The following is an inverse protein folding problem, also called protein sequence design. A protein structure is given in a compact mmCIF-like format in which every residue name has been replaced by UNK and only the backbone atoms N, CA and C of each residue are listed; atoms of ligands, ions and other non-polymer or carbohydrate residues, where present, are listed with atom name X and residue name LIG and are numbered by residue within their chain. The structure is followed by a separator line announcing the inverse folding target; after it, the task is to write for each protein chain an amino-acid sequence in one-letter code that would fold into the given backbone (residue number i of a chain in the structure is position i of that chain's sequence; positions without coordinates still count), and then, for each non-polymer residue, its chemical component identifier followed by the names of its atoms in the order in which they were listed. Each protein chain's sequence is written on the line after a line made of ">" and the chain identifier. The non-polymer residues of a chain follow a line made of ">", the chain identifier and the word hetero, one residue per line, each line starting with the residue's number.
data_IF_394495425992
#
_entry.id   IF_394495425992
#
_cell.length_a   1.000
_cell.length_b   1.000
_cell.length_c   1.000
_cell.angle_alpha   90.00
_cell.angle_beta   90.00
_cell.angle_gamma   90.00
#
_symmetry.space_group_name_H-M   'P 1'
#
loop_
_entity.id
_entity.type
_entity.pdbx_description
1 polymer ?
#
# COMPACT_ATOMS: atom_id res chain seq x y z
N UNK A 1 7.33 -8.90 3.09
CA UNK A 1 6.35 -8.55 4.48
C UNK A 1 6.38 -8.28 5.80
N UNK A 2 7.87 -8.92 6.14
CA UNK A 2 8.37 -8.46 7.69
C UNK A 2 8.56 -7.78 7.75
N UNK A 3 9.37 -6.74 6.62
CA UNK A 3 9.53 -5.28 6.70
C UNK A 3 8.57 -4.37 6.90
N UNK A 4 7.58 -4.70 6.80
CA UNK A 4 6.44 -3.93 7.08
C UNK A 4 5.72 -4.56 8.28
N UNK A 5 5.99 -5.58 8.83
CA UNK A 5 5.77 -5.38 10.28
C UNK A 5 6.48 -4.71 11.42
N UNK A 6 7.47 -5.08 10.97
CA UNK A 6 9.02 -4.52 11.90
C UNK A 6 8.92 -2.50 11.43
N UNK A 7 8.67 -1.92 10.68
CA UNK A 7 7.98 -0.73 10.38
C UNK A 7 6.92 -0.04 10.88
N UNK A 8 5.89 -0.93 11.07
CA UNK A 8 4.72 -0.58 11.81
C UNK A 8 5.08 -0.22 13.41
N UNK A 9 5.62 -1.28 13.97
CA UNK A 9 5.35 -1.12 15.78
C UNK A 9 6.42 -0.17 16.07
N UNK A 10 7.12 0.48 15.64
CA UNK A 10 7.87 1.94 16.07
C UNK A 10 7.06 2.78 15.37
N UNK A 11 6.51 2.55 14.36
CA UNK A 11 5.73 3.83 13.96
C UNK A 11 4.22 3.85 15.21
N UNK A 12 3.92 3.14 15.37
CA UNK A 12 2.83 3.17 16.22
C UNK A 12 3.13 3.68 17.82
N UNK A 13 4.80 3.61 18.36
CA UNK A 13 4.99 4.04 19.52
C UNK A 13 4.83 5.64 19.12
N UNK A 14 5.14 6.44 17.75
CA UNK A 14 5.78 7.58 17.55
C UNK A 14 4.04 8.47 17.20
N UNK A 15 3.11 7.78 16.76
CA UNK A 15 2.13 8.26 15.84
C UNK A 15 1.11 8.14 17.07
N UNK A 16 1.08 7.02 17.60
CA UNK A 16 -0.04 6.82 19.17
C UNK A 16 -1.23 6.06 18.36
N UNK A 17 -2.35 5.86 18.99
CA UNK A 17 -3.61 5.06 18.47
C UNK A 17 -4.40 5.64 16.95
N UNK A 18 -4.21 7.19 17.52
CA UNK A 18 -5.31 7.64 16.90
C UNK A 18 -4.30 8.17 15.73
N UNK A 19 -3.35 8.96 15.64
CA UNK A 19 -2.05 9.03 14.30
C UNK A 19 -2.07 7.52 13.50
N UNK A 20 -2.29 6.46 14.27
CA UNK A 20 -2.05 5.08 12.91
C UNK A 20 -4.04 5.12 13.28
N UNK A 21 -4.69 5.21 13.48
CA UNK A 21 -6.06 5.47 12.55
C UNK A 21 -5.59 6.39 11.28
N UNK A 22 -5.76 7.57 11.46
CA UNK A 22 -5.28 8.03 10.07
C UNK A 22 -4.26 7.36 8.98
N UNK A 23 -3.48 6.98 9.69
CA UNK A 23 -2.65 5.77 8.54
C UNK A 23 -3.88 4.97 8.38
N UNK A 24 -3.85 4.36 9.18
CA UNK A 24 -4.59 2.70 8.63
C UNK A 24 -5.87 3.11 7.90
N UNK A 25 -6.61 4.49 7.70
CA UNK A 25 -7.76 5.19 7.18
C UNK A 25 -6.98 5.26 5.66
N UNK A 26 -6.26 5.43 5.20
CA UNK A 26 -5.13 6.14 4.03
C UNK A 26 -5.15 4.51 3.59
N UNK A 27 -4.53 3.90 4.13
CA UNK A 27 -3.88 1.91 3.93
C UNK A 27 -5.67 1.32 3.43
N UNK A 28 -6.42 1.75 4.26
CA UNK A 28 -7.92 0.88 4.14
C UNK A 28 -8.48 1.48 2.55
N UNK A 29 -8.12 2.57 1.79
CA UNK A 29 -8.79 2.64 0.53
C UNK A 29 -7.49 2.56 -0.38
N UNK A 30 -6.31 2.54 -0.03
CA UNK A 30 -5.46 2.31 -1.06
C UNK A 30 -4.82 0.57 -1.17
N UNK A 31 -5.30 -0.25 0.10
CA UNK A 31 -5.35 -1.79 -0.11
C UNK A 31 -6.15 -2.11 -1.34
N UNK A 32 -7.36 -2.17 -1.78
CA UNK A 32 -7.62 -2.82 -2.76
C UNK A 32 -7.16 -2.31 -3.91
N UNK A 33 -7.06 -1.56 -4.18
CA UNK A 33 -6.15 -0.87 -5.68
C UNK A 33 -4.83 -1.23 -5.78
N UNK A 34 -4.30 -1.81 -4.53
CA UNK A 34 -2.78 -2.16 -4.96
C UNK A 34 -3.07 -3.50 -4.75
N UNK A 35 -4.06 -4.05 -4.37
CA UNK A 35 -3.98 -5.56 -4.49
C UNK A 35 -4.46 -5.79 -6.33
N UNK A 36 -4.96 -5.00 -7.00
CA UNK A 36 -5.20 -5.05 -8.21
C UNK A 36 -3.99 -4.97 -9.37
N UNK A 37 -3.43 -3.60 -8.65
CA UNK A 37 -2.55 -3.44 -9.18
C UNK A 37 -0.72 -4.22 -9.29
N UNK A 38 -0.68 -4.60 -7.86
CA UNK A 38 0.74 -5.23 -7.44
C UNK A 38 0.30 -7.05 -7.52
N UNK A 39 -0.89 -7.93 -7.91
CA UNK A 39 -1.14 -8.82 -7.96
C UNK A 39 -1.55 -9.16 -9.77
N UNK A 40 -2.48 -8.19 -9.71
CA UNK A 40 -3.39 -8.41 -11.50
C UNK A 40 -2.34 -8.52 -12.36
N UNK A 41 -1.81 -6.91 -12.43
CA UNK A 41 -0.94 -6.39 -13.76
C UNK A 41 0.31 -7.40 -13.80
N UNK A 42 1.48 -7.55 -13.15
CA UNK A 42 1.96 -8.50 -12.79
C UNK A 42 2.15 -9.97 -13.58
N UNK A 43 0.85 -10.80 -12.40
CA UNK A 43 0.63 -11.86 -12.96
C UNK A 43 -0.25 -11.74 -14.41
N UNK A 44 -0.79 -11.22 -15.04
CA UNK A 44 -1.19 -10.83 -16.80
C UNK A 44 0.33 -10.84 -17.53
N UNK A 45 0.88 -9.75 -17.39
CA UNK A 45 2.15 -9.47 -18.08
C UNK A 45 2.99 -10.53 -17.85
N UNK A 46 3.60 -11.40 -16.10
CA UNK A 46 4.44 -12.40 -16.54
C UNK A 46 3.92 -13.14 -17.44
N UNK A 47 2.67 -13.82 -17.63
CA UNK A 47 1.89 -15.23 -18.58
C UNK A 47 2.35 -14.25 -19.66
N UNK A 48 1.58 -13.38 -20.39
CA UNK A 48 1.93 -13.09 -21.56
C UNK A 48 3.35 -12.86 -22.22
N UNK A 49 4.33 -12.35 -21.34
CA UNK A 49 6.13 -12.23 -21.69
C UNK A 49 6.03 -13.67 -21.94
N UNK A 50 6.23 -14.41 -21.42
CA UNK A 50 6.35 -15.96 -21.05
C UNK A 50 5.54 -17.18 -22.65
N UNK A 51 4.50 -16.45 -23.01
CA UNK A 51 4.40 -16.97 -24.14
C UNK A 51 4.30 -16.61 -25.42
N UNK A 52 4.87 -15.39 -25.40
CA UNK A 52 5.34 -14.52 -26.60
C UNK A 52 6.99 -15.13 -26.55
N UNK A 53 7.68 -15.43 -25.49
CA UNK A 53 8.76 -15.55 -25.42
C UNK A 53 8.99 -17.12 -25.79
N UNK A 54 8.09 -17.92 -25.35
CA UNK A 54 7.80 -19.09 -25.78
C UNK A 54 7.34 -19.68 -27.62
N UNK A 55 6.76 -18.68 -27.63
CA UNK A 55 6.22 -18.69 -29.34
C UNK A 55 7.67 -18.38 -30.46
N UNK A 56 8.87 -17.78 -29.49
CA UNK A 56 10.04 -17.46 -30.44
C UNK A 56 9.61 -15.90 -30.69
N UNK A 57 8.75 -15.15 -30.30
CA UNK A 57 8.49 -13.85 -30.77
C UNK A 57 8.94 -12.77 -29.56
N UNK A 58 10.18 -12.86 -29.80
CA UNK A 58 11.02 -11.34 -28.04
C UNK A 58 10.36 -9.88 -28.97
N UNK A 59 10.28 -9.32 -30.18
CA UNK A 59 9.60 -8.38 -30.22
C UNK A 59 8.22 -7.99 -30.15
N UNK A 60 7.28 -9.32 -30.06
CA UNK A 60 6.22 -9.17 -29.42
C UNK A 60 6.16 -8.99 -27.76
N UNK A 61 6.81 -9.40 -27.54
CA UNK A 61 7.09 -9.54 -25.74
C UNK A 61 7.13 -7.63 -25.75
N UNK A 62 8.49 -7.20 -26.02
CA UNK A 62 8.67 -6.42 -26.10
C UNK A 62 7.88 -4.60 -26.14
N UNK A 63 6.83 -5.25 -26.95
CA UNK A 63 6.09 -4.42 -27.50
C UNK A 63 4.87 -4.38 -26.63
N UNK A 64 4.44 -5.42 -26.16
CA UNK A 64 3.57 -5.80 -25.18
C UNK A 64 3.78 -5.04 -23.94
N UNK A 65 4.84 -5.46 -23.46
CA UNK A 65 5.40 -4.39 -22.62
C UNK A 65 5.41 -2.61 -22.74
N UNK A 66 5.79 -2.50 -23.70
CA UNK A 66 5.26 -0.98 -24.23
C UNK A 66 4.20 -0.36 -24.26
N UNK A 67 3.12 -1.01 -25.03
CA UNK A 67 1.59 -1.24 -25.09
C UNK A 67 1.40 -0.77 -23.46
N UNK A 68 1.52 -1.73 -22.93
CA UNK A 68 1.02 -1.89 -21.26
C UNK A 68 1.65 -1.24 -20.32
N UNK A 69 2.63 -0.60 -20.54
CA UNK A 69 3.12 0.72 -19.87
C UNK A 69 2.10 1.99 -20.30
N UNK A 70 2.06 2.28 -21.28
CA UNK A 70 1.04 3.22 -21.79
C UNK A 70 -0.18 3.04 -21.06
N UNK A 71 -0.86 1.96 -21.42
CA UNK A 71 -2.14 1.93 -21.08
C UNK A 71 -2.40 1.99 -19.02
N UNK A 72 -1.32 1.05 -18.15
CA UNK A 72 -1.33 1.07 -17.38
C UNK A 72 -0.61 2.84 -16.67
N UNK A 73 -0.14 3.64 -17.11
CA UNK A 73 0.84 4.94 -16.62
C UNK A 73 -0.80 5.65 -17.13
N UNK A 74 -1.79 5.50 -18.07
CA UNK A 74 -2.91 6.21 -18.12
C UNK A 74 -3.90 5.87 -16.97
N UNK A 75 -4.12 4.62 -16.45
CA UNK A 75 -4.85 4.23 -15.75
C UNK A 75 -4.49 4.30 -14.59
N UNK A 76 -3.06 4.56 -14.22
CA UNK A 76 -2.50 4.73 -12.98
C UNK A 76 -2.97 6.54 -12.47
N UNK A 77 -2.37 6.90 -13.72
CA UNK A 77 -2.75 8.29 -13.67
C UNK A 77 -4.07 8.93 -13.40
N UNK A 78 -5.27 8.36 -13.81
CA UNK A 78 -6.32 8.61 -13.88
C UNK A 78 -6.79 7.78 -12.12
N UNK A 79 -6.77 6.53 -11.62
CA UNK A 79 -6.77 6.29 -10.69
C UNK A 79 -5.70 7.77 -9.64
N UNK A 80 -5.14 7.77 -10.04
CA UNK A 80 -4.14 8.93 -8.77
C UNK A 80 -4.77 10.10 -8.38
N UNK A 81 -5.61 10.76 -9.88
CA UNK A 81 -6.66 12.09 -9.87
C UNK A 81 -7.67 11.40 -9.25
N UNK A 82 -8.36 10.16 -9.01
CA UNK A 82 -9.64 10.21 -8.65
C UNK A 82 -9.24 9.83 -7.32
N UNK A 83 -8.47 9.58 -6.56
CA UNK A 83 -7.97 8.94 -5.03
C UNK A 83 -7.63 10.19 -4.67
N UNK A 84 -6.68 11.20 -5.18
CA UNK A 84 -6.71 12.87 -5.02
C UNK A 84 -8.11 13.81 -4.94
N UNK A 85 -9.00 13.79 -5.94
CA UNK A 85 -10.07 14.66 -5.76
C UNK A 85 -11.13 13.87 -4.93
N UNK A 86 -11.55 12.53 -4.72
CA UNK A 86 -11.96 11.95 -3.73
C UNK A 86 -11.67 11.79 -2.19
N UNK A 87 -10.42 12.40 -1.58
CA UNK A 87 -10.31 12.18 -0.29
C UNK A 87 -10.48 12.69 0.45
N UNK A 88 -10.93 13.94 0.21
CA UNK A 88 -11.88 14.96 1.24
C UNK A 88 -13.42 14.19 1.51
N UNK A 89 -13.83 14.00 0.29
CA UNK A 89 -15.32 13.25 0.46
C UNK A 89 -15.10 11.73 1.40
N UNK A 90 -14.18 10.92 0.89
CA UNK A 90 -13.69 9.69 1.31
C UNK A 90 -13.50 10.19 3.48
N UNK A 91 -12.53 10.95 3.53
CA UNK A 91 -12.06 10.82 4.53
C UNK A 91 -13.65 11.69 5.75
N UNK A 92 -14.33 12.94 5.39
CA UNK A 92 -15.47 13.00 5.57
C UNK A 92 -16.36 12.16 6.08
N UNK A 93 -17.26 11.77 4.47
CA UNK A 93 -18.34 11.15 4.77
C UNK A 93 -18.17 9.20 4.64
N UNK A 94 -16.91 9.01 4.26
CA UNK A 94 -16.99 7.56 4.35
C UNK A 94 -15.86 6.75 5.58
N UNK A 95 -14.74 7.65 5.89
CA UNK A 95 -14.05 7.09 7.05
C UNK A 95 -14.57 7.76 7.97
N UNK A 96 -15.30 8.93 7.99
CA UNK A 96 -15.71 9.68 9.33
C UNK A 96 -15.24 10.05 10.11
N UNK A 97 -13.53 10.30 9.46
CA UNK A 97 -12.37 10.82 10.32
C UNK A 97 -11.82 12.25 9.28
N UNK A 98 -12.16 13.89 8.83
CA UNK A 98 -12.16 14.17 8.05
C UNK A 98 -9.96 14.51 8.21
N UNK A 99 -9.83 14.53 9.59
CA UNK A 99 -7.78 14.53 10.03
C UNK A 99 -7.83 13.71 9.09
N UNK A 100 -8.27 12.38 8.72
CA UNK A 100 -7.34 11.96 7.84
C UNK A 100 -6.99 11.79 6.45
N UNK A 101 -8.18 13.30 6.24
CA UNK A 101 -7.78 13.68 4.65
C UNK A 101 -6.23 13.97 3.76
N UNK A 102 -5.31 14.61 4.72
CA UNK A 102 -4.16 14.77 3.94
C UNK A 102 -3.39 13.45 3.66
N UNK A 103 -3.54 12.26 4.39
CA UNK A 103 -2.75 11.23 4.69
C UNK A 103 -3.36 10.00 3.45
N UNK A 104 -4.78 10.46 2.92
CA UNK A 104 -5.52 9.56 1.81
C UNK A 104 -4.87 10.06 0.74
N UNK A 105 -4.38 11.81 0.26
CA UNK A 105 -3.61 12.53 -0.49
C UNK A 105 -2.72 12.24 -0.62
N UNK A 106 -1.83 11.59 0.41
CA UNK A 106 -0.24 11.46 0.22
C UNK A 106 -0.03 9.95 -0.66
N UNK A 107 -1.11 8.89 -0.24
CA UNK A 107 -0.63 7.75 -0.67
C UNK A 107 -1.27 7.85 -2.33
N UNK A 108 -2.22 9.02 -3.09
CA UNK A 108 -2.42 9.14 -4.21
C UNK A 108 -1.28 8.15 -5.13
N UNK A 109 -0.24 9.33 -5.53
CA UNK A 109 0.83 8.97 -5.88
C UNK A 109 1.19 7.73 -6.11
N UNK A 110 0.94 6.60 -5.14
CA UNK A 110 2.21 5.22 -5.05
C UNK A 110 0.25 4.75 -6.32
N UNK A 111 -0.48 5.09 -6.43
CA UNK A 111 -1.03 4.27 -6.92
C UNK A 111 -0.13 4.48 -8.89
N UNK A 112 0.08 5.17 -9.34
CA UNK A 112 0.67 5.50 -10.54
C UNK A 112 1.64 4.72 -10.47
N UNK A 113 2.55 5.14 -9.41
CA UNK A 113 4.22 4.44 -9.45
C UNK A 113 4.05 2.80 -9.71
N UNK A 114 3.64 2.19 -8.37
CA UNK A 114 3.07 1.13 -8.62
C UNK A 114 2.16 0.17 -9.65
N UNK A 115 1.24 0.85 -10.91
CA UNK A 115 1.23 0.19 -11.92
C UNK A 115 2.24 0.53 -12.83
N UNK A 116 3.18 1.49 -12.83
CA UNK A 116 4.28 1.04 -13.80
C UNK A 116 5.17 0.61 -13.47
N UNK A 117 5.76 0.43 -11.81
CA UNK A 117 6.54 -0.66 -11.78
C UNK A 117 5.56 -2.23 -11.99
N UNK A 118 4.83 -2.28 -11.53
CA UNK A 118 4.12 -3.64 -11.69
C UNK A 118 4.11 -4.53 -12.91
N UNK A 119 4.32 -3.48 -14.37
CA UNK A 119 4.21 -4.00 -15.41
C UNK A 119 5.68 -4.40 -16.11
N UNK A 120 7.10 -3.67 -15.48
CA UNK A 120 7.87 -3.68 -15.35
C UNK A 120 8.11 -5.27 -14.48
N UNK A 121 7.94 -5.17 -13.48
CA UNK A 121 7.74 -6.70 -12.41
C UNK A 121 7.87 -7.75 -13.29
N UNK A 122 6.12 -8.00 -13.97
CA UNK A 122 5.38 -8.77 -14.34
C UNK A 122 6.09 -8.96 -15.56
N UNK A 123 7.08 -8.35 -16.56
CA UNK A 123 7.86 -8.74 -17.65
C UNK A 123 8.86 -9.58 -17.83
N UNK A 124 9.74 -8.87 -16.51
CA UNK A 124 10.90 -9.55 -15.43
C UNK A 124 10.81 -11.39 -15.03
N UNK A 125 9.50 -11.05 -14.71
CA UNK A 125 8.94 -12.48 -14.67
C UNK A 125 8.61 -13.45 -15.00
N UNK A 126 8.53 -12.46 -16.17
CA UNK A 126 8.01 -13.29 -17.43
C UNK A 126 9.01 -13.77 -18.41
N UNK A 127 10.17 -13.46 -18.02
CA UNK A 127 11.49 -13.83 -18.71
C UNK A 127 12.14 -15.17 -18.04
N UNK A 128 11.56 -15.33 -16.86
CA UNK A 128 12.08 -15.94 -15.90
C UNK A 128 13.41 -15.56 -15.27
N UNK A 129 13.25 -13.97 -15.23
CA UNK A 129 14.18 -13.34 -14.68
C UNK A 129 13.51 -12.41 -12.72
N UNK A 130 13.48 -13.23 -11.94
CA UNK A 130 12.91 -12.74 -10.93
C UNK A 130 14.12 -11.69 -9.92
N UNK A 131 15.64 -11.76 -10.29
CA UNK A 131 16.25 -11.03 -9.57
C UNK A 131 15.74 -9.19 -9.22
N UNK A 132 15.48 -8.63 -11.03
CA UNK A 132 15.06 -7.47 -10.65
C UNK A 132 13.58 -7.12 -9.95
N UNK A 133 13.09 -8.16 -9.69
CA UNK A 133 11.56 -7.73 -8.70
C UNK A 133 11.97 -8.19 -7.26
N UNK A 134 12.61 -8.75 -7.06
CA UNK A 134 13.23 -9.00 -5.91
C UNK A 134 13.77 -7.78 -5.02
N UNK A 135 14.98 -7.59 -6.02
CA UNK A 135 15.87 -6.31 -5.58
C UNK A 135 14.71 -5.01 -5.53
N UNK A 136 13.58 -5.24 -6.23
CA UNK A 136 12.76 -3.52 -6.24
C UNK A 136 12.03 -3.96 -4.45
N UNK A 137 12.18 -5.49 -4.17
CA UNK A 137 10.92 -5.12 -3.28
C UNK A 137 11.58 -5.30 -1.95
N UNK A 138 12.80 -5.23 -2.02
CA UNK A 138 14.01 -5.33 -0.91
C UNK A 138 14.15 -3.68 -0.67
N UNK A 139 14.51 -2.71 -2.00
CA UNK A 139 14.22 -1.35 -2.02
C UNK A 139 13.20 -0.96 -1.54
N UNK A 140 12.01 -1.07 -1.63
CA UNK A 140 10.67 -0.89 -1.23
C UNK A 140 10.35 -0.74 0.29
N UNK A 141 10.75 -2.08 0.85
CA UNK A 141 10.78 -2.31 2.17
C UNK A 141 11.95 -1.39 2.76
N UNK A 142 12.62 -1.58 2.76
CA UNK A 142 14.31 -0.35 3.06
C UNK A 142 13.85 0.93 3.49
N UNK A 143 13.01 1.48 2.26
CA UNK A 143 13.09 2.68 1.61
C UNK A 143 11.59 3.02 2.49
N UNK A 144 10.77 2.26 2.72
CA UNK A 144 9.57 2.77 3.15
C UNK A 144 9.89 2.72 4.88
N UNK A 145 10.83 1.93 5.34
CA UNK A 145 10.95 1.51 6.63
C UNK A 145 11.85 3.52 7.34
N UNK A 146 12.55 3.57 6.55
CA UNK A 146 13.50 4.63 6.64
C UNK A 146 12.64 6.25 6.82
N UNK A 147 12.09 5.88 5.49
CA UNK A 147 11.55 7.41 5.14
C UNK A 147 10.41 7.54 6.22
N UNK A 148 9.46 6.63 6.45
CA UNK A 148 8.00 6.55 7.13
C UNK A 148 8.80 6.91 8.39
N UNK A 149 9.12 6.49 9.17
CA UNK A 149 9.97 6.28 10.56
C UNK A 149 10.67 8.24 10.86
N UNK A 150 11.40 8.38 9.68
CA UNK A 150 12.13 9.65 9.72
C UNK A 150 11.10 10.42 9.31
N UNK A 151 10.13 10.21 8.23
CA UNK A 151 8.91 11.75 8.00
C UNK A 151 8.22 11.58 9.27
N UNK A 152 7.46 10.64 10.15
CA UNK A 152 6.80 10.77 10.99
C UNK A 152 7.48 11.55 12.63
N UNK A 153 8.76 10.78 12.75
CA UNK A 153 9.65 11.32 13.84
C UNK A 153 9.69 12.57 13.58
N UNK A 154 10.78 13.06 12.61
CA UNK A 154 10.70 14.62 12.18
C UNK A 154 9.61 15.41 12.32
N UNK A 155 8.24 15.24 11.88
CA UNK A 155 7.46 15.88 11.92
C UNK A 155 6.91 15.97 13.80
N UNK A 156 6.78 15.27 14.45
CA UNK A 156 6.92 15.12 15.97
C UNK A 156 7.89 15.85 16.66
N UNK A 157 8.87 15.40 16.33
CA UNK A 157 10.38 16.37 17.11
C UNK A 157 10.34 17.83 16.76
N UNK A 158 10.33 18.04 15.95
CA UNK A 158 10.21 19.46 15.25
C UNK A 158 9.18 20.21 15.70
N UNK A 159 7.53 19.73 15.81
CA UNK A 159 6.56 20.32 16.57
C UNK A 159 7.16 20.41 18.06
N UNK A 160 7.75 19.51 19.05
CA UNK A 160 7.90 19.37 20.27
C UNK A 160 9.05 20.57 19.97
N UNK A 161 9.77 20.70 19.42
CA UNK A 161 11.36 21.93 19.73
C UNK A 161 10.13 23.18 19.53
N UNK A 162 9.26 23.30 18.62
CA UNK A 162 8.75 24.12 18.06
C UNK A 162 7.76 24.63 19.84
N UNK A 163 7.41 24.15 20.05
CA UNK A 163 6.69 23.67 21.37
C UNK A 163 7.72 24.33 22.53
N UNK A 164 8.36 23.82 22.36
CA UNK A 164 9.48 24.28 23.93
C UNK A 164 9.96 25.34 23.65
N UNK A 165 9.91 25.69 22.34
CA UNK A 165 10.54 27.67 22.27
C UNK A 165 9.32 28.23 21.95
N UNK A 166 8.67 27.79 22.37
CA UNK A 166 7.32 28.97 22.30
C UNK A 166 7.06 29.60 21.29
N UNK A 167 6.62 28.85 20.20
CA UNK A 167 6.90 29.06 18.80
C UNK A 167 5.55 28.56 17.96
N UNK A 168 4.74 29.35 17.09
CA UNK A 168 3.57 28.64 16.53
C UNK A 168 3.74 27.54 15.60
N UNK A 169 2.78 26.30 16.33
CA UNK A 169 2.52 25.00 15.25
C UNK A 169 1.77 24.78 14.83
N UNK A 170 1.55 24.91 13.57
CA UNK A 170 0.75 24.89 12.11
C UNK A 170 0.12 26.24 12.28
N UNK A 171 0.37 27.71 12.85
CA UNK A 171 -0.07 28.82 12.84
C UNK A 171 -0.97 29.00 13.79
N UNK A 172 -0.37 28.11 15.03
CA UNK A 172 -1.60 28.66 16.31
C UNK A 172 -0.52 28.30 17.26
N UNK A 173 -0.62 29.13 18.51
CA UNK A 173 0.15 29.01 19.56
C UNK A 173 -0.51 28.04 20.68
N UNK A 174 -0.27 27.17 21.26
CA UNK A 174 -0.93 26.09 21.80
C UNK A 174 -0.28 25.85 22.83
N UNK A 175 -2.09 26.21 24.24
CA UNK A 175 -1.13 26.24 25.61
C UNK A 175 -0.49 25.27 26.24
N UNK A 176 -1.15 24.20 25.53
CA UNK A 176 -0.51 22.54 26.32
C UNK A 176 0.31 21.29 25.30
N UNK A 177 1.08 21.08 25.38
CA UNK A 177 1.60 19.96 24.73
C UNK A 177 1.08 18.44 23.40
N UNK A 178 -0.12 18.44 24.88
CA UNK A 178 -1.08 17.03 24.18
C UNK A 178 -2.08 17.96 23.32
N UNK A 179 -2.75 19.07 23.15
CA UNK A 179 -3.51 19.99 22.44
C UNK A 179 -2.40 20.10 20.64
N UNK A 180 -1.11 20.27 20.88
CA UNK A 180 -0.55 20.31 20.01
C UNK A 180 -0.08 19.08 19.63
N UNK A 181 0.05 18.28 19.93
CA UNK A 181 0.54 16.74 19.64
C UNK A 181 -0.38 16.26 18.83
N UNK A 182 -1.87 16.38 19.38
CA UNK A 182 -2.90 16.09 18.68
C UNK A 182 -3.27 16.62 17.00
N UNK A 183 -3.15 18.09 17.39
CA UNK A 183 -3.18 18.42 16.39
C UNK A 183 -1.90 18.30 14.87
N UNK A 184 -0.88 17.90 15.59
CA UNK A 184 0.00 17.35 14.43
C UNK A 184 0.07 16.23 13.88
N UNK A 185 -0.65 15.38 14.73
CA UNK A 185 -0.78 13.80 14.12
C UNK A 185 -1.38 13.48 12.73
N UNK A 186 -2.59 13.99 12.34
CA UNK A 186 -2.48 14.07 10.75
C UNK A 186 -1.45 14.64 9.93
N UNK A 187 -0.51 15.58 10.33
CA UNK A 187 0.52 15.60 9.26
C UNK A 187 1.19 14.66 9.09
N UNK A 188 1.98 13.98 10.39
CA UNK A 188 2.74 13.10 10.85
C UNK A 188 2.14 11.54 10.21
N UNK A 189 1.26 11.13 10.43
CA UNK A 189 0.19 10.26 9.59
C UNK A 189 0.69 10.42 8.16
N UNK A 190 0.04 11.55 7.72
CA UNK A 190 0.39 12.01 6.29
C UNK A 190 2.06 12.06 5.74
N UNK A 191 2.75 12.06 6.11
CA UNK A 191 3.94 12.24 6.13
C UNK A 191 4.94 10.70 6.11
N UNK A 192 3.58 9.63 7.28
CA UNK A 192 4.42 8.09 6.81
C UNK A 192 3.84 7.50 5.98
N UNK A 193 2.25 8.04 5.30
CA UNK A 193 2.13 7.65 4.66
C UNK A 193 2.43 7.73 3.09
N UNK A 194 3.20 9.21 2.95
CA UNK A 194 3.84 9.72 1.92
C UNK A 194 5.17 8.87 1.76
N UNK A 195 5.72 8.08 2.57
CA UNK A 195 6.98 7.32 2.90
C UNK A 195 6.44 6.34 1.75
N UNK A 196 4.98 5.06 1.36
CA UNK A 196 4.48 4.84 0.80
C UNK A 196 5.15 4.73 -0.55
N UNK A 197 4.62 5.92 -1.15
CA UNK A 197 4.54 6.65 -2.43
C UNK A 197 6.21 7.19 -3.10
N UNK A 198 7.19 7.12 -1.57
CA UNK A 198 8.75 7.31 -1.94
C UNK A 198 9.27 5.74 -2.38
N UNK A 199 8.48 5.12 -1.20
CA UNK A 199 8.93 3.39 -1.65
C UNK A 199 8.78 2.90 -2.81
N UNK A 200 7.74 3.30 -3.15
CA UNK A 200 7.18 2.74 -4.63
C UNK A 200 7.61 3.09 -5.51
N UNK A 201 8.44 4.36 -5.52
CA UNK A 201 9.18 5.36 -6.06
C UNK A 201 10.43 4.31 -6.11
N UNK A 202 11.21 4.37 -5.46
CA UNK A 202 12.43 3.55 -5.11
C UNK A 202 12.75 2.11 -5.35
N UNK A 203 11.53 1.78 -5.65
CA UNK A 203 11.16 -0.01 -6.30
C UNK A 203 11.11 0.27 -7.70
N UNK A 204 10.36 1.49 -8.40
CA UNK A 204 10.36 1.30 -9.47
C UNK A 204 11.92 1.77 -10.20
N UNK A 205 12.68 2.68 -9.11
CA UNK A 205 14.13 3.37 -9.99
C UNK A 205 15.14 1.88 -10.12
N UNK A 206 15.10 1.00 -8.82
CA UNK A 206 15.35 -0.36 -9.12
C UNK A 206 15.21 -1.22 -10.05
N UNK A 207 13.92 -1.30 -10.42
CA UNK A 207 13.53 -1.95 -11.50
C UNK A 207 14.03 -1.62 -13.36
N UNK A 208 14.41 -0.15 -13.01
CA UNK A 208 14.49 0.64 -14.20
C UNK A 208 15.86 0.84 -14.71
N UNK A 209 16.88 0.58 -13.34
CA UNK A 209 18.42 0.53 -13.73
C UNK A 209 18.18 -0.93 -14.24
N UNK A 210 17.65 -1.43 -13.22
CA UNK A 210 18.08 -3.60 -14.06
C UNK A 210 17.41 -3.70 -15.25
N UNK A 211 16.51 -2.72 -15.61
CA UNK A 211 15.62 -2.82 -17.09
C UNK A 211 16.60 -2.38 -17.98
N UNK A 212 17.37 -1.40 -17.87
CA UNK A 212 18.57 -1.00 -18.64
C UNK A 212 19.45 -2.08 -19.31
N UNK A 213 20.13 -2.32 -18.09
CA UNK A 213 21.12 -3.51 -18.46
C UNK A 213 20.90 -4.96 -18.70
N UNK A 214 19.30 -5.85 -18.90
CA UNK A 214 18.96 -6.55 -19.41
C UNK A 214 17.59 -6.93 -20.48
N UNK A 215 18.31 -5.95 -21.63
CA UNK A 215 17.36 -5.60 -22.58
C UNK A 215 17.38 -6.77 -23.52
N UNK A 216 15.54 -7.35 -24.11
CA UNK A 216 15.69 -8.54 -24.72
C UNK A 216 16.99 -7.81 -26.50
N UNK A 217 17.32 -8.67 -27.09
CA UNK A 217 17.81 -8.58 -28.00
C UNK A 217 16.48 -8.82 -29.05
N UNK A 218 16.13 -7.84 -30.06
CA UNK A 218 14.83 -8.33 -30.74
C UNK A 218 15.08 -8.25 -32.10
N UNK A 219 15.26 -9.63 -32.85
CA UNK A 219 15.41 -9.75 -34.47
C UNK A 219 14.85 -8.76 -34.94
N UNK A 220 15.62 -8.54 -35.99
CA UNK A 220 15.04 -7.40 -37.44
C UNK A 220 14.40 -7.86 -38.05
N UNK A 221 12.87 -7.89 -38.31
CA UNK A 221 11.85 -7.96 -39.21
C UNK A 221 11.06 -8.87 -38.78
N UNK A 222 10.78 -8.82 -37.24
CA UNK A 222 9.87 -9.89 -36.67
C UNK A 222 8.41 -9.09 -36.64
N UNK A 223 7.46 -9.55 -37.20
CA UNK A 223 6.21 -9.42 -37.27
C UNK A 223 5.39 -9.26 -35.59
N UNK A 224 4.89 -8.03 -35.54
CA UNK A 224 4.66 -7.73 -34.14
C UNK A 224 2.87 -7.61 -33.87
N UNK A 225 2.18 -7.58 -33.25
CA UNK A 225 0.66 -7.68 -33.09
C UNK A 225 0.50 -6.18 -32.97
N UNK A 226 -0.99 -5.70 -33.72
CA UNK A 226 -1.33 -4.70 -33.56
C UNK A 226 -1.18 -3.97 -32.03
N UNK A 227 -0.91 -2.79 -31.86
CA UNK A 227 -1.19 -2.48 -30.11
C UNK A 227 -2.67 -2.68 -29.64
N UNK A 228 -3.79 -2.39 -30.64
CA UNK A 228 -5.20 -2.75 -30.39
C UNK A 228 -5.36 -3.42 -29.90
N UNK A 229 -4.90 -4.99 -30.63
CA UNK A 229 -5.24 -6.73 -30.23
C UNK A 229 -4.21 -6.52 -28.63
N UNK A 230 -3.24 -6.13 -28.51
CA UNK A 230 -2.20 -6.24 -27.50
C UNK A 230 -3.46 -5.31 -26.42
N UNK A 231 -3.78 -4.56 -26.50
CA UNK A 231 -4.37 -3.44 -25.41
C UNK A 231 -6.14 -4.26 -25.21
N UNK A 232 -6.88 -4.91 -26.17
CA UNK A 232 -7.75 -5.73 -25.88
C UNK A 232 -7.50 -7.24 -24.78
N UNK A 233 -6.28 -7.51 -25.32
CA UNK A 233 -5.98 -8.93 -24.79
C UNK A 233 -5.28 -8.13 -23.56
N UNK A 234 -4.65 -7.78 -23.28
CA UNK A 234 -4.06 -7.42 -21.49
C UNK A 234 -5.63 -7.17 -20.74
N UNK A 235 -6.81 -5.93 -21.10
CA UNK A 235 -8.05 -5.72 -20.64
C UNK A 235 -8.30 -7.41 -20.47
N UNK A 236 -8.85 -8.09 -20.59
CA UNK A 236 -9.27 -9.45 -21.15
C UNK A 236 -9.13 -10.32 -20.36
N UNK A 237 -7.40 -10.29 -20.27
CA UNK A 237 -7.15 -11.13 -19.16
C UNK A 237 -6.56 -10.58 -18.15
N UNK A 238 -6.67 -9.02 -17.50
CA UNK A 238 -6.82 -8.22 -16.29
C UNK A 238 -7.80 -8.58 -15.29
N UNK A 239 -9.01 -8.21 -16.35
CA UNK A 239 -10.28 -8.48 -15.48
C UNK A 239 -10.81 -9.07 -14.58
N UNK A 240 -10.67 -10.25 -14.74
CA UNK A 240 -10.89 -11.67 -13.79
C UNK A 240 -10.10 -11.31 -12.86
N UNK A 241 -8.25 -11.43 -13.11
CA UNK A 241 -7.71 -11.09 -11.60
C UNK A 241 -7.82 -10.45 -10.85
N UNK A 242 -8.23 -9.23 -11.67
CA UNK A 242 -8.35 -7.84 -10.81
C UNK A 242 -9.89 -7.80 -10.05
N UNK A 243 -10.52 -8.36 -10.17
CA UNK A 243 -12.06 -9.00 -9.57
C UNK A 243 -11.77 -9.98 -8.21
N UNK A 244 -10.81 -11.08 -8.51
CA UNK A 244 -10.40 -11.61 -7.52
C UNK A 244 -9.46 -10.85 -6.94
N UNK A 245 -8.33 -10.24 -7.13
CA UNK A 245 -7.94 -9.54 -5.98
C UNK A 245 -8.80 -8.25 -4.83
N UNK A 246 -9.53 -7.89 -6.14
CA UNK A 246 -10.13 -6.92 -5.35
C UNK A 246 -11.52 -7.59 -3.71
N UNK A 247 -12.27 -8.74 -4.58
CA UNK A 247 -12.75 -9.36 -3.78
C UNK A 247 -12.40 -9.78 -2.18
N UNK A 248 -10.83 -10.14 -2.53
CA UNK A 248 -10.19 -10.57 -1.27
C UNK A 248 -9.75 -9.43 -0.34
N UNK A 249 -9.42 -8.43 -1.23
CA UNK A 249 -9.05 -6.90 -0.22
C UNK A 249 -10.20 -6.68 0.30
N UNK A 250 -11.45 -6.69 -0.64
CA UNK A 250 -12.79 -5.73 -0.38
C UNK A 250 -13.14 -6.11 1.30
N UNK A 251 -13.05 -6.70 2.05
CA UNK A 251 -12.71 -7.45 3.09
C UNK A 251 -12.27 -6.03 4.29
N UNK A 252 -10.83 -5.71 4.19
CA UNK A 252 -10.39 -4.25 4.99
C UNK A 252 -11.21 -3.19 4.68
N UNK A 253 -11.48 -2.91 3.34
CA UNK A 253 -12.15 -2.07 3.21
C UNK A 253 -13.51 -2.03 3.79
N UNK A 254 -14.83 -2.91 3.93
CA UNK A 254 -15.93 -3.36 4.70
C UNK A 254 -15.42 -2.96 6.16
N UNK A 255 -14.16 -3.58 6.71
CA UNK A 255 -13.95 -3.49 7.93
C UNK A 255 -13.86 -2.11 8.46
N UNK A 256 -13.23 -1.11 7.41
CA UNK A 256 -12.85 0.31 7.73
C UNK A 256 -14.40 1.15 8.04
N UNK A 257 -14.90 0.54 7.33
CA UNK A 257 -16.39 1.38 7.24
C UNK A 257 -17.52 0.94 8.11
N UNK A 258 -17.04 -0.41 8.51
CA UNK A 258 -18.47 -0.52 9.79
C UNK A 258 -18.07 -0.52 11.22
N UNK A 259 -16.19 -1.10 11.31
CA UNK A 259 -15.98 -0.81 12.72
C UNK A 259 -15.86 0.41 12.99
N UNK A 260 -15.74 1.56 12.13
CA UNK A 260 -15.07 2.63 12.54
C UNK A 260 -16.65 3.77 12.61
N UNK A 261 -17.55 3.43 12.07
CA UNK A 261 -19.35 3.52 11.80
C UNK A 261 -19.96 3.05 13.09
N UNK A 262 -19.71 2.26 13.34
CA UNK A 262 -20.47 1.45 15.06
C UNK A 262 -19.54 1.60 16.17
N UNK A 263 -18.42 1.84 15.82
CA UNK A 263 -17.49 2.19 17.12
C UNK A 263 -18.37 3.64 17.75
N UNK A 264 -18.35 4.91 16.56
CA UNK A 264 -19.18 6.28 16.32
C UNK A 264 -20.64 6.33 17.03
N UNK A 265 -21.33 5.42 16.74
CA UNK A 265 -22.59 5.54 16.98
C UNK A 265 -22.90 4.37 17.97
N UNK A 266 -21.49 3.42 18.59
CA UNK A 266 -21.60 3.37 20.05
C UNK A 266 -21.29 4.15 21.27
N UNK A 267 -20.21 5.20 21.10
CA UNK A 267 -20.00 6.30 21.11
C UNK A 267 -20.72 7.37 21.79
N UNK A 268 -21.57 7.33 20.73
CA UNK A 268 -22.62 8.32 20.49
C UNK A 268 -23.85 8.12 21.68
N UNK A 269 -24.54 6.92 21.45
CA UNK A 269 -25.31 5.74 22.39
C UNK A 269 -25.37 6.12 23.48
N UNK A 270 -24.01 5.70 23.86
CA UNK A 270 -23.14 5.78 25.33
C UNK A 270 -22.52 6.28 25.81
N UNK A 271 -22.39 7.61 26.10
CA UNK A 271 -20.77 8.34 26.18
C UNK A 271 -20.48 8.19 27.65
N UNK A 272 -21.29 8.27 28.77
CA UNK A 272 -21.04 8.02 29.74
C UNK A 272 -20.47 6.53 30.05
N UNK A 273 -20.58 5.58 29.54
CA UNK A 273 -19.81 4.15 29.64
C UNK A 273 -18.36 4.74 28.66
N UNK A 274 -18.57 5.10 27.88
CA UNK A 274 -17.13 5.40 27.15
C UNK A 274 -16.13 6.58 27.83
N UNK A 275 -16.68 7.29 28.23
CA UNK A 275 -16.25 8.64 29.40
C UNK A 275 -15.42 7.91 30.60
N UNK A 276 -15.86 7.02 31.25
CA UNK A 276 -15.77 6.32 32.63
C UNK A 276 -14.76 5.26 32.17
N UNK A 277 -14.70 4.51 31.10
CA UNK A 277 -13.75 3.45 30.70
C UNK A 277 -12.65 4.37 29.85
N UNK A 278 -12.82 5.04 28.77
CA UNK A 278 -11.45 5.74 27.93
C UNK A 278 -11.30 7.05 28.43
N UNK A 279 -11.62 7.37 28.97
CA UNK A 279 -11.81 9.15 29.43
C UNK A 279 -10.25 9.95 29.75
N UNK A 280 -9.36 9.54 29.90
CA UNK A 280 -7.95 10.14 29.21
C UNK A 280 -7.80 9.96 27.70
N UNK A 281 -8.19 8.98 26.72
CA UNK A 281 -8.09 8.81 25.66
C UNK A 281 -8.88 9.95 24.82
N UNK A 282 -10.20 10.21 25.44
CA UNK A 282 -11.14 11.03 25.02
C UNK A 282 -10.75 12.51 25.38
N UNK A 283 -9.71 13.00 26.76
CA UNK A 283 -9.25 14.12 26.87
C UNK A 283 -8.31 14.36 25.60
N UNK A 284 -7.36 13.22 25.25
CA UNK A 284 -6.34 13.72 24.35
C UNK A 284 -7.02 13.93 22.59
N UNK A 285 -7.96 13.02 22.15
CA UNK A 285 -8.31 12.82 21.02
C UNK A 285 -10.20 13.59 20.63
N UNK A 286 -10.39 13.53 22.03
CA UNK A 286 -12.20 14.22 21.81
C UNK A 286 -12.67 12.63 21.42
N UNK A 287 -14.00 12.86 22.03
CA UNK A 287 -15.23 11.76 21.92
C UNK A 287 -15.22 11.01 20.45
N UNK A 288 -15.25 12.02 18.82
CA UNK A 288 -14.85 11.59 17.96
C UNK A 288 -14.00 10.89 17.47
N UNK A 289 -12.88 11.38 18.44
CA UNK A 289 -11.27 10.73 17.85
C UNK A 289 -11.07 9.12 18.66
N UNK A 290 -11.90 8.61 19.24
CA UNK A 290 -12.11 7.84 20.20
C UNK A 290 -11.83 6.99 19.35
N UNK A 291 -13.20 6.02 17.66
CA UNK A 291 -13.24 5.75 17.01
C UNK A 291 -11.82 5.43 16.21
N UNK A 292 -11.52 6.43 15.85
CA UNK A 292 -10.72 6.36 15.05
C UNK A 292 -9.12 5.50 15.89
N UNK A 293 -8.56 6.44 16.77
CA UNK A 293 -7.74 5.33 18.03
C UNK A 293 -8.43 4.05 18.15
N UNK A 294 -9.26 3.25 18.71
CA UNK A 294 -9.69 1.82 18.64
C UNK A 294 -9.57 1.47 17.36
N UNK A 295 -9.68 1.74 15.85
CA UNK A 295 -10.02 1.18 15.03
C UNK A 295 -7.79 1.29 14.37
N UNK A 296 -7.35 2.56 14.87
CA UNK A 296 -5.85 2.40 14.73
C UNK A 296 -5.01 1.14 15.51
N UNK A 297 -5.44 1.34 16.74
CA UNK A 297 -4.95 0.21 17.83
C UNK A 297 -5.24 -1.66 17.34
N UNK A 298 -6.56 -1.06 16.70
CA UNK A 298 -6.84 -2.56 16.18
C UNK A 298 -5.77 -2.64 14.78
N UNK A 299 -5.91 -2.30 13.72
CA UNK A 299 -5.41 -2.15 12.43
C UNK A 299 -4.15 -2.33 12.80
N UNK A 300 -3.48 -1.18 13.55
CA UNK A 300 -1.96 -0.84 13.33
C UNK A 300 -1.21 -1.52 14.30
N UNK A 301 -1.91 -2.47 15.31
CA UNK A 301 -0.64 -2.79 16.35
C UNK A 301 -1.47 -4.09 16.33
N UNK A 302 -2.65 -4.42 16.95
CA UNK A 302 -3.20 -5.81 17.16
C UNK A 302 -2.95 -6.78 16.02
N UNK A 303 -3.71 -6.30 14.58
CA UNK A 303 -3.68 -7.11 13.67
C UNK A 303 -2.26 -7.10 12.71
N UNK A 304 -1.44 -5.96 12.89
CA UNK A 304 0.10 -6.26 12.36
C UNK A 304 0.89 -7.75 13.84
N UNK A 305 0.98 -7.98 14.69
CA UNK A 305 1.27 -8.65 15.69
C UNK A 305 0.72 -10.06 15.06
N UNK A 306 -1.21 -9.94 14.77
CA UNK A 306 -1.58 -11.06 14.81
C UNK A 306 -0.84 -12.04 13.49
N UNK A 307 -0.83 -11.17 11.88
CA UNK A 307 -0.52 -11.22 11.15
C UNK A 307 0.90 -11.77 10.88
N UNK A 308 1.76 -11.52 11.61
CA UNK A 308 3.03 -12.43 11.74
C UNK A 308 3.09 -14.05 12.31
N UNK A 309 1.67 -14.56 13.05
CA UNK A 309 2.24 -15.64 12.56
C UNK A 309 1.77 -16.39 11.40
N UNK A 310 0.78 -15.67 10.29
CA UNK A 310 0.41 -16.36 8.81
C UNK A 310 1.82 -16.17 8.14
N UNK A 311 2.47 -15.09 8.28
CA UNK A 311 3.30 -15.01 7.76
C UNK A 311 5.00 -15.65 7.75
N UNK A 312 4.95 -16.15 8.66
CA UNK A 312 5.69 -17.43 9.18
C UNK A 312 5.33 -18.61 8.54
N UNK A 313 4.16 -19.00 8.53
CA UNK A 313 3.37 -20.14 8.57
C UNK A 313 3.41 -20.54 6.46
N UNK A 314 3.41 -18.75 6.04
CA UNK A 314 3.29 -19.08 4.77
C UNK A 314 4.54 -18.55 4.04
N UNK A 315 5.98 -18.84 4.32
CA UNK A 315 7.12 -19.12 4.08
C UNK A 315 7.40 -21.22 4.22
N UNK A 316 6.61 -21.66 5.11
CA UNK A 316 7.15 -22.70 5.30
C UNK A 316 6.41 -23.45 3.72
N UNK A 317 5.42 -23.09 4.01
CA UNK A 317 4.28 -23.26 3.18
C UNK A 317 5.10 -23.37 1.37
N UNK A 318 5.54 -22.06 0.93
CA UNK A 318 6.42 -22.12 -0.30
C UNK A 318 7.84 -22.61 -0.29
N UNK A 319 8.34 -23.14 0.60
CA UNK A 319 9.40 -24.01 1.01
C UNK A 319 8.98 -25.79 0.57
N UNK A 320 7.87 -25.83 0.86
CA UNK A 320 7.78 -27.26 1.50
C UNK A 320 7.13 -27.32 -0.16
N UNK A 321 5.60 -26.74 -0.47
CA UNK A 321 5.17 -26.94 -2.26
C UNK A 321 6.15 -27.64 -2.92
N UNK A 322 7.18 -27.28 -3.25
CA UNK A 322 7.96 -28.03 -4.17
C UNK A 322 8.56 -29.43 -3.87
N UNK A 323 8.88 -29.83 -2.55
CA UNK A 323 9.29 -30.90 -2.11
C UNK A 323 7.54 -32.10 -2.17
N UNK A 324 6.96 -30.92 -1.47
CA UNK A 324 5.52 -31.71 -1.60
C UNK A 324 4.87 -32.41 -2.83
N UNK A 325 5.24 -31.02 -3.84
CA UNK A 325 5.16 -31.53 -5.19
C UNK A 325 5.65 -32.85 -6.27
N UNK A 326 7.09 -32.89 -5.67
CA UNK A 326 7.84 -33.97 -6.06
C UNK A 326 7.88 -35.10 -5.63
N UNK A 327 7.30 -35.33 -4.38
CA UNK A 327 7.46 -36.59 -3.85
C UNK A 327 5.56 -36.71 -3.95
N UNK A 328 4.86 -36.10 -4.39
CA UNK A 328 3.39 -36.92 -5.13
C UNK A 328 3.80 -37.71 -6.48
N UNK A 329 3.99 -36.80 -7.34
CA UNK A 329 4.62 -36.94 -8.46
C UNK A 329 5.23 -38.04 -8.76
N UNK A 330 6.15 -38.41 -7.30
CA UNK A 330 7.13 -39.91 -7.19
C UNK A 330 5.86 -40.93 -6.65
N UNK A 331 4.83 -40.75 -6.30
CA UNK A 331 4.07 -41.60 -5.56
C UNK A 331 5.11 -42.12 -3.86
N UNK A 332 5.64 -41.27 -3.53
CA UNK A 332 6.46 -41.60 -2.49
C UNK A 332 5.40 -40.93 -1.08
N UNK A 333 4.45 -41.34 -0.69
CA UNK A 333 3.75 -41.12 0.06
C UNK A 333 4.16 -41.85 1.20
N UNK A 334 4.48 -41.75 2.31
CA UNK A 334 4.34 -42.34 3.86
C UNK A 334 2.69 -43.29 3.92
#
# INVERSE_FOLDING_TARGET
>A
KRVGAVFKIPLANVLGGTGMGYFSTAYGLYSPVFAVTAAGIPTVMMRLTAQNIAANRPGNAVKTRRTALLLFSAIGALGTLLVAIFSVFFAEHIACSPESAPAVIAIAPAVMICCVASVIRGYHEGMSDVVPSSAAAVAEAVSRAVVGLTAAYGVVFRAKNRFECGLDILGRHYADYSEAYSAILPVAAAGAVAAVSVSELCGLISLLISDKRRRLKVPVGEQTDRSLTITRRLIREIIPVAASALVMNCVSFVDLLTVTRTLQNAVAADSAYFIGNYGAIIAECGADGLANFMYGSYTGVAMTVFMLIPSFAGMTEKTALPEIAAAWERRDVP
#
